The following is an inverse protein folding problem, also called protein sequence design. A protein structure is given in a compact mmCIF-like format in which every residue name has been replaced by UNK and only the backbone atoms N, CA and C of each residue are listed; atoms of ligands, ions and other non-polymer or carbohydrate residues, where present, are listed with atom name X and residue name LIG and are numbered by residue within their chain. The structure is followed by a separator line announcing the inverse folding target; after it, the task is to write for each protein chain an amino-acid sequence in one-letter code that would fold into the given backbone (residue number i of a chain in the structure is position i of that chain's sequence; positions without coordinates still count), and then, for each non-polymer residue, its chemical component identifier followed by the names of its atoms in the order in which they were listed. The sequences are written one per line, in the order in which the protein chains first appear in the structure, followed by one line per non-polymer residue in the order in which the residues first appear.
data_IF_137610989125
#
_entry.id   IF_137610989125
#
_cell.length_a   1.000
_cell.length_b   1.000
_cell.length_c   1.000
_cell.angle_alpha   90.00
_cell.angle_beta   90.00
_cell.angle_gamma   90.00
#
_symmetry.space_group_name_H-M   'P 1'
#
loop_
_entity.id
_entity.type
_entity.pdbx_description
1 polymer ?
#
# COMPACT_ATOMS: atom_id res chain seq x y z
N UNK A 1 3.90 -0.60 13.00
CA UNK A 1 3.69 -1.93 12.17
C UNK A 1 5.19 -2.28 12.23
N UNK A 2 5.94 -1.97 11.73
CA UNK A 2 7.27 -2.71 11.35
C UNK A 2 8.06 -2.74 12.55
N UNK A 3 7.92 -1.74 13.67
CA UNK A 3 8.54 -2.18 14.98
C UNK A 3 7.83 -3.43 15.59
N UNK A 4 6.87 -3.19 15.52
CA UNK A 4 6.08 -4.93 16.08
C UNK A 4 6.31 -5.73 15.27
N UNK A 5 6.28 -5.84 14.05
CA UNK A 5 6.71 -7.32 13.07
C UNK A 5 7.82 -7.71 13.65
N UNK A 6 9.00 -6.69 13.94
CA UNK A 6 10.55 -6.92 14.38
C UNK A 6 10.65 -7.70 15.35
N UNK A 7 9.59 -7.29 16.48
CA UNK A 7 10.07 -7.75 18.17
C UNK A 7 9.26 -8.77 18.57
N UNK A 8 8.05 -8.96 17.60
CA UNK A 8 7.13 -9.89 18.25
C UNK A 8 6.66 -11.24 16.86
N UNK A 9 6.98 -10.96 15.90
CA UNK A 9 7.23 -12.36 14.57
C UNK A 9 7.49 -13.52 14.97
N UNK A 10 7.69 -14.25 16.19
CA UNK A 10 7.63 -15.24 16.61
C UNK A 10 6.96 -15.57 17.82
N UNK A 11 6.10 -14.44 18.04
CA UNK A 11 5.64 -14.80 19.80
C UNK A 11 4.67 -14.20 19.84
N UNK A 12 3.37 -13.83 18.95
CA UNK A 12 2.25 -13.57 18.61
C UNK A 12 1.48 -14.15 20.07
N UNK A 13 1.14 -15.29 19.87
CA UNK A 13 0.73 -16.42 20.61
C UNK A 13 0.76 -15.68 22.26
N UNK A 14 2.25 -15.30 22.74
CA UNK A 14 2.42 -14.66 23.87
C UNK A 14 2.06 -13.34 23.83
N UNK A 15 2.03 -12.70 22.88
CA UNK A 15 2.06 -11.40 23.59
C UNK A 15 0.67 -10.56 22.03
N UNK A 16 -0.57 -11.31 22.86
CA UNK A 16 -2.07 -11.23 21.72
C UNK A 16 -2.09 -9.58 21.43
N UNK A 17 -1.63 -8.81 22.67
CA UNK A 17 -2.08 -7.44 22.48
C UNK A 17 -0.82 -6.65 21.83
N UNK A 18 0.13 -6.80 21.77
CA UNK A 18 0.73 -6.49 20.35
C UNK A 18 0.57 -6.75 19.41
N UNK A 19 0.04 -8.25 18.95
CA UNK A 19 -0.58 -8.72 17.54
C UNK A 19 -1.58 -7.82 17.34
N UNK A 20 -3.08 -7.44 18.14
CA UNK A 20 -3.94 -6.62 17.37
C UNK A 20 -3.54 -4.78 17.73
N UNK A 21 -2.82 -4.48 17.97
CA UNK A 21 -1.91 -3.40 18.07
C UNK A 21 -1.88 -3.08 16.37
N UNK A 22 -1.28 -4.31 16.11
CA UNK A 22 -0.49 -4.46 14.45
C UNK A 22 -1.74 -4.12 13.56
N UNK A 23 -2.70 -5.07 13.52
CA UNK A 23 -3.42 -5.55 13.02
C UNK A 23 -4.73 -3.57 13.15
N UNK A 24 -4.75 -3.31 14.63
CA UNK A 24 -5.33 -1.77 14.27
C UNK A 24 -4.55 -0.97 13.63
N UNK A 25 -3.61 -0.58 13.47
CA UNK A 25 -2.24 0.10 12.89
C UNK A 25 -3.07 0.39 11.24
N UNK A 26 -3.21 -1.44 10.67
CA UNK A 26 -3.34 -1.69 9.51
C UNK A 26 -4.53 -0.96 8.74
N UNK A 27 -5.57 -1.34 9.84
CA UNK A 27 -7.01 -0.56 9.75
C UNK A 27 -7.02 0.79 9.66
N UNK A 28 -5.75 1.18 10.37
CA UNK A 28 -5.87 3.00 10.56
C UNK A 28 -4.81 3.54 9.09
N UNK A 29 -4.36 2.56 8.72
CA UNK A 29 -3.42 2.56 7.14
C UNK A 29 -4.43 2.82 6.04
N UNK A 30 -5.39 1.77 5.76
CA UNK A 30 -6.36 0.98 5.46
C UNK A 30 -7.59 2.43 5.13
N UNK A 31 -7.62 2.65 6.48
CA UNK A 31 -8.92 4.04 6.35
C UNK A 31 -8.31 5.09 5.99
N UNK A 32 -7.02 6.08 6.34
CA UNK A 32 -6.09 6.71 5.55
C UNK A 32 -5.85 6.94 4.17
N UNK A 33 -5.43 5.91 3.56
CA UNK A 33 -5.33 5.43 2.18
C UNK A 33 -6.98 6.13 1.39
N UNK A 34 -7.94 4.99 2.31
CA UNK A 34 -9.33 5.27 1.29
C UNK A 34 -10.15 6.34 1.46
N UNK A 35 -9.46 7.34 2.20
CA UNK A 35 -9.78 8.40 2.38
C UNK A 35 -9.76 9.75 1.57
N UNK A 36 -8.36 9.75 1.41
CA UNK A 36 -7.42 10.22 0.89
C UNK A 36 -6.95 9.87 -0.46
N UNK A 37 -5.70 9.05 -0.98
CA UNK A 37 -5.45 8.90 -1.92
C UNK A 37 -6.25 7.98 -3.21
N UNK A 38 -6.92 6.95 -2.37
CA UNK A 38 -7.91 5.90 -3.00
C UNK A 38 -8.80 6.72 -4.06
N UNK A 39 -9.37 7.63 -3.65
CA UNK A 39 -10.50 8.16 -4.75
C UNK A 39 -9.85 9.66 -5.89
N UNK A 40 -8.94 9.67 -4.90
CA UNK A 40 -8.02 11.05 -5.17
C UNK A 40 -7.16 10.42 -7.28
N UNK A 41 -6.81 9.23 -6.93
CA UNK A 41 -5.89 8.51 -7.40
C UNK A 41 -6.77 7.72 -8.85
N UNK A 42 -7.91 7.94 -9.44
CA UNK A 42 -8.96 7.95 -9.91
C UNK A 42 -9.60 9.23 -10.76
N UNK A 43 -9.96 10.17 -9.94
CA UNK A 43 -10.21 11.43 -10.25
C UNK A 43 -9.14 12.56 -10.77
N UNK A 44 -8.04 12.00 -10.16
CA UNK A 44 -6.85 12.93 -11.06
C UNK A 44 -6.56 13.08 -12.12
N UNK A 45 -6.45 11.99 -12.49
CA UNK A 45 -6.22 11.82 -14.55
C UNK A 45 -7.73 12.39 -15.61
N UNK A 46 -8.82 12.36 -14.75
CA UNK A 46 -9.99 13.33 -15.34
C UNK A 46 -9.45 14.86 -15.31
N UNK A 47 -9.08 15.37 -14.01
CA UNK A 47 -9.10 16.95 -13.71
C UNK A 47 -7.45 17.21 -14.46
N UNK A 48 -6.79 16.78 -14.60
CA UNK A 48 -5.40 16.84 -14.88
C UNK A 48 -4.99 17.36 -16.15
N UNK A 49 -6.14 16.56 -16.98
CA UNK A 49 -5.83 16.80 -18.68
C UNK A 49 -6.81 17.46 -19.32
N UNK A 50 -6.62 18.26 -20.41
CA UNK A 50 -7.54 19.52 -20.70
C UNK A 50 -8.43 18.53 -21.69
N UNK A 51 -9.81 19.20 -21.84
CA UNK A 51 -11.15 18.60 -22.47
C UNK A 51 -10.85 17.98 -23.53
N UNK A 52 -9.55 18.06 -24.68
CA UNK A 52 -10.05 18.10 -26.01
C UNK A 52 -8.25 16.46 -25.58
N UNK A 53 -7.59 16.20 -24.71
CA UNK A 53 -6.85 15.31 -24.52
C UNK A 53 -7.47 14.27 -23.19
N UNK A 54 -8.48 14.76 -22.63
CA UNK A 54 -8.92 14.05 -21.49
C UNK A 54 -9.09 12.46 -21.29
N UNK A 55 -9.82 12.17 -22.72
CA UNK A 55 -9.76 10.59 -23.16
C UNK A 55 -8.41 9.42 -23.06
N UNK A 56 -7.32 10.22 -23.61
CA UNK A 56 -6.41 10.29 -24.22
C UNK A 56 -5.58 9.98 -23.06
N UNK A 57 -5.53 10.64 -22.23
CA UNK A 57 -4.65 11.05 -21.11
C UNK A 57 -5.04 9.66 -19.95
N UNK A 58 -6.17 9.52 -19.87
CA UNK A 58 -7.07 8.53 -18.84
C UNK A 58 -7.20 6.99 -19.30
N UNK A 59 -6.75 6.78 -20.52
CA UNK A 59 -6.42 5.69 -21.44
C UNK A 59 -5.22 5.28 -20.87
N UNK A 60 -4.34 6.12 -20.68
CA UNK A 60 -2.56 5.72 -20.69
C UNK A 60 -2.97 5.77 -19.07
N UNK A 61 -3.48 6.48 -18.01
CA UNK A 61 -3.27 6.03 -17.12
C UNK A 61 -4.14 5.20 -16.10
N UNK A 62 -4.81 4.32 -16.78
CA UNK A 62 -5.43 3.48 -16.13
C UNK A 62 -4.32 2.32 -15.85
N UNK A 63 -3.73 1.85 -17.16
CA UNK A 63 -2.89 0.49 -17.39
C UNK A 63 -1.73 0.88 -16.60
N UNK A 64 -1.10 1.71 -16.52
CA UNK A 64 -0.35 2.33 -15.77
C UNK A 64 -0.52 1.60 -14.19
N UNK A 65 -2.15 2.48 -13.66
CA UNK A 65 -2.08 2.13 -12.41
C UNK A 65 -2.26 0.06 -12.01
N UNK A 66 -2.65 -0.10 -13.35
CA UNK A 66 -2.78 -2.03 -13.16
C UNK A 66 -1.22 -2.54 -13.21
N UNK A 67 -0.38 -2.07 -14.10
CA UNK A 67 0.87 -2.10 -14.10
C UNK A 67 1.45 -1.95 -12.38
N UNK A 68 1.24 -1.03 -12.01
CA UNK A 68 1.64 -1.03 -10.79
C UNK A 68 1.58 -1.62 -10.01
N UNK A 69 0.00 -1.89 -9.79
CA UNK A 69 -0.84 -2.97 -9.02
C UNK A 69 0.01 -4.54 -9.18
N UNK A 70 0.45 -4.64 -10.19
CA UNK A 70 0.99 -5.80 -10.54
C UNK A 70 2.51 -5.99 -10.16
N UNK A 71 3.34 -5.24 -10.50
CA UNK A 71 4.60 -5.40 -10.07
C UNK A 71 4.64 -5.41 -8.73
N UNK A 72 3.67 -4.70 -7.29
CA UNK A 72 3.68 -4.68 -6.14
C UNK A 72 2.72 -6.26 -6.16
N UNK A 73 1.85 -6.40 -6.29
CA UNK A 73 1.71 -7.93 -6.61
C UNK A 73 2.63 -9.12 -6.35
N UNK A 74 3.48 -8.80 -7.19
CA UNK A 74 4.54 -9.93 -8.11
C UNK A 74 6.12 -9.71 -7.16
N UNK A 75 5.80 -8.46 -6.81
CA UNK A 75 7.68 -8.07 -6.13
C UNK A 75 7.17 -8.34 -3.93
N UNK A 76 6.36 -7.68 -3.48
CA UNK A 76 6.03 -7.59 -2.38
C UNK A 76 6.38 -9.19 -1.47
N UNK A 77 5.85 -10.32 -2.32
CA UNK A 77 5.72 -11.62 -1.68
C UNK A 77 7.25 -11.99 -1.13
N UNK A 78 7.97 -12.10 -2.29
CA UNK A 78 9.63 -12.35 -2.46
C UNK A 78 9.96 -11.55 -1.18
N UNK A 79 10.03 -10.09 -1.53
CA UNK A 79 10.71 -9.48 -0.25
C UNK A 79 10.20 -9.38 0.78
N UNK A 80 8.89 -9.49 1.60
CA UNK A 80 9.07 -10.39 2.57
C UNK A 80 9.31 -11.05 3.08
N UNK A 81 9.37 -12.30 2.03
CA UNK A 81 10.52 -13.29 2.68
C UNK A 81 12.23 -13.51 2.91
N UNK A 82 12.31 -12.40 2.48
CA UNK A 82 13.84 -11.94 2.20
C UNK A 82 14.16 -10.96 3.23
N UNK A 83 13.39 -9.53 3.28
CA UNK A 83 14.30 -8.88 4.37
C UNK A 83 12.94 -8.48 5.52
N UNK A 84 11.83 -9.60 5.67
CA UNK A 84 10.50 -9.49 6.55
C UNK A 84 10.16 -8.34 6.92
N UNK A 85 10.25 -7.59 8.26
CA UNK A 85 9.53 -6.31 8.81
C UNK A 85 10.10 -4.71 8.15
N UNK A 86 11.75 -5.34 7.57
CA UNK A 86 12.49 -4.69 6.39
C UNK A 86 11.46 -4.14 5.11
N UNK A 87 10.56 -4.27 4.85
CA UNK A 87 9.53 -3.90 3.27
C UNK A 87 8.90 -3.09 3.93
N UNK A 88 8.63 -2.68 5.15
CA UNK A 88 7.65 -1.70 5.99
C UNK A 88 8.67 -0.55 6.25
N UNK A 89 9.59 -0.88 6.64
CA UNK A 89 10.84 0.29 6.54
C UNK A 89 11.15 0.97 5.32
N UNK A 90 11.81 -0.12 4.24
CA UNK A 90 11.64 0.03 2.65
C UNK A 90 11.02 1.52 2.20
N UNK A 91 9.47 0.49 2.48
CA UNK A 91 8.39 1.83 1.50
C UNK A 91 7.29 3.00 2.85
N UNK A 92 8.39 2.70 3.90
CA UNK A 92 7.94 3.57 4.95
C UNK A 92 9.31 4.86 5.40
N UNK A 93 10.22 4.85 4.36
CA UNK A 93 11.42 5.38 4.88
C UNK A 93 11.44 6.43 3.75
#
# INVERSE_FOLDING_TARGET
MAVLGGVYNDKWSSNSSAGWAAVAMAFCFILIYGVSYAPLGWALPAEVFPNASRSKGVALATPTVWLFNFIVGVAIPPMIESIGFGVYIFFGS
#
